data_IF_408943480746
#
_entry.id   IF_408943480746
#
_cell.length_a   1.000
_cell.length_b   1.000
_cell.length_c   1.000
_cell.angle_alpha   90.00
_cell.angle_beta   90.00
_cell.angle_gamma   90.00
#
_symmetry.space_group_name_H-M   'P 1'
#
loop_
_entity.id
_entity.type
_entity.pdbx_description
1 polymer ?
#
# COMPACT_ATOMS: atom_id res chain seq x y z
N UNK A 1 -27.18 -28.76 -10.24
CA UNK A 1 -25.80 -28.47 -10.34
C UNK A 1 -25.45 -27.12 -10.61
N UNK A 2 -25.37 -26.07 -10.31
CA UNK A 2 -24.79 -24.96 -9.87
C UNK A 2 -25.37 -23.65 -9.52
N UNK A 3 -26.05 -23.43 -8.51
CA UNK A 3 -26.24 -22.83 -8.08
C UNK A 3 -25.09 -22.13 -7.35
N UNK A 4 -24.15 -21.31 -7.89
CA UNK A 4 -23.29 -20.51 -7.26
C UNK A 4 -23.97 -19.54 -7.29
N UNK A 5 -24.54 -19.35 -5.72
CA UNK A 5 -25.41 -18.13 -5.10
C UNK A 5 -24.07 -17.59 -5.05
N UNK A 6 -24.15 -16.26 -5.79
CA UNK A 6 -23.41 -14.89 -5.69
C UNK A 6 -23.49 -14.47 -3.61
N UNK A 7 -22.87 -14.85 -2.81
CA UNK A 7 -22.88 -13.99 -1.76
C UNK A 7 -22.73 -12.80 -2.14
N UNK A 8 -23.79 -11.81 -2.55
CA UNK A 8 -24.05 -10.17 -2.18
C UNK A 8 -23.32 -10.62 -0.44
N UNK A 9 -21.87 -9.87 -0.33
CA UNK A 9 -21.16 -9.32 0.89
C UNK A 9 -22.23 -8.85 1.19
N UNK A 10 -22.63 -8.83 2.30
CA UNK A 10 -23.59 -7.23 2.55
C UNK A 10 -22.53 -6.35 2.76
N UNK A 11 -22.68 -5.22 1.98
CA UNK A 11 -21.53 -3.62 1.90
C UNK A 11 -21.78 -2.75 3.21
N UNK A 12 -21.18 -3.05 3.98
CA UNK A 12 -21.18 -2.38 5.13
C UNK A 12 -21.15 -1.18 4.75
N UNK A 13 -21.98 -0.23 5.68
CA UNK A 13 -22.14 1.30 6.08
C UNK A 13 -20.55 1.86 5.75
N UNK A 14 -20.35 2.76 4.65
CA UNK A 14 -19.43 3.62 4.11
C UNK A 14 -19.28 5.09 5.19
N UNK A 15 -18.13 5.34 6.12
CA UNK A 15 -18.12 6.23 6.59
C UNK A 15 -18.56 7.54 5.95
N UNK A 16 -18.73 8.54 6.51
CA UNK A 16 -19.15 9.62 5.58
C UNK A 16 -17.91 10.75 5.21
N UNK A 17 -17.31 10.60 6.28
CA UNK A 17 -15.86 11.58 6.53
C UNK A 17 -14.85 10.99 5.24
N UNK A 18 -15.33 9.84 4.55
CA UNK A 18 -14.53 9.21 3.52
C UNK A 18 -14.81 9.68 2.38
N UNK A 19 -13.71 9.74 1.25
CA UNK A 19 -13.92 10.21 -0.15
C UNK A 19 -14.87 9.35 -0.60
N UNK A 20 -16.02 8.96 -1.78
CA UNK A 20 -16.75 8.06 -2.57
C UNK A 20 -16.06 7.40 -3.75
N UNK A 21 -16.15 6.77 -3.50
CA UNK A 21 -14.96 5.45 -4.18
C UNK A 21 -15.41 6.06 -5.62
N UNK A 22 -14.79 6.09 -6.70
CA UNK A 22 -15.43 6.17 -8.34
C UNK A 22 -15.48 7.67 -9.06
N UNK A 23 -14.90 8.79 -7.84
CA UNK A 23 -15.44 9.70 -9.02
C UNK A 23 -14.95 10.34 -10.15
N UNK A 24 -15.57 11.26 -10.84
CA UNK A 24 -15.52 11.26 -12.48
C UNK A 24 -13.93 11.71 -13.00
N UNK A 25 -13.63 12.62 -11.86
CA UNK A 25 -12.37 13.15 -11.78
C UNK A 25 -10.82 11.91 -11.83
N UNK A 26 -11.48 11.02 -10.87
CA UNK A 26 -10.35 9.81 -10.87
C UNK A 26 -10.59 8.73 -12.43
N UNK A 27 -11.30 8.65 -12.44
CA UNK A 27 -11.76 7.96 -13.83
C UNK A 27 -11.00 8.89 -14.66
N UNK A 28 -11.01 9.56 -14.98
CA UNK A 28 -10.17 10.62 -16.09
C UNK A 28 -9.03 10.45 -15.69
N UNK A 29 -8.32 10.50 -15.02
CA UNK A 29 -6.65 10.02 -14.42
C UNK A 29 -6.54 9.06 -14.43
N UNK A 30 -7.32 7.94 -14.50
CA UNK A 30 -6.78 6.41 -15.07
C UNK A 30 -7.02 6.24 -16.22
N UNK A 31 -7.92 7.09 -16.72
CA UNK A 31 -8.01 6.81 -18.54
C UNK A 31 -6.41 7.59 -19.15
N UNK A 32 -6.19 8.65 -18.53
CA UNK A 32 -4.94 9.31 -19.27
C UNK A 32 -3.90 8.38 -19.25
N UNK A 33 -3.34 8.06 -17.95
CA UNK A 33 -2.23 7.32 -17.56
C UNK A 33 -2.35 5.73 -18.07
N UNK A 34 -3.56 5.67 -18.57
CA UNK A 34 -3.76 4.01 -19.21
C UNK A 34 -3.47 4.32 -21.15
N UNK A 35 -3.90 5.14 -21.27
CA UNK A 35 -3.59 6.00 -22.59
C UNK A 35 -1.89 5.86 -22.73
N UNK A 36 -1.26 7.34 -21.84
CA UNK A 36 0.14 7.43 -22.30
C UNK A 36 1.06 5.62 -21.67
N UNK A 37 0.51 4.33 -20.70
CA UNK A 37 0.85 3.58 -20.42
C UNK A 37 0.77 2.55 -21.73
N UNK A 38 -0.29 2.11 -22.02
CA UNK A 38 -0.58 1.72 -23.17
C UNK A 38 0.63 2.08 -24.22
N UNK A 39 0.20 3.66 -24.38
CA UNK A 39 1.12 3.81 -26.00
C UNK A 39 2.18 3.86 -25.66
N UNK A 40 2.68 4.01 -24.32
CA UNK A 40 4.21 3.54 -24.05
C UNK A 40 4.72 2.18 -24.51
N UNK A 41 4.03 1.07 -23.96
CA UNK A 41 4.72 -0.11 -24.35
C UNK A 41 4.58 -0.20 -25.89
N UNK A 42 3.35 0.05 -26.77
CA UNK A 42 2.67 0.05 -27.92
C UNK A 42 3.94 0.87 -28.86
N UNK A 43 4.37 1.83 -28.44
CA UNK A 43 5.77 2.12 -29.33
C UNK A 43 7.22 1.56 -28.60
N UNK A 44 7.05 1.36 -27.82
CA UNK A 44 8.58 0.44 -27.55
C UNK A 44 8.26 -1.23 -28.29
N UNK A 45 7.16 -1.54 -28.50
CA UNK A 45 7.07 -2.40 -29.57
C UNK A 45 7.84 -2.56 -30.95
N UNK A 46 7.09 -1.38 -31.30
CA UNK A 46 7.05 -0.97 -32.77
C UNK A 46 8.72 -0.36 -33.11
N UNK A 47 9.07 0.14 -31.46
CA UNK A 47 10.53 0.76 -32.07
C UNK A 47 11.56 -0.19 -32.14
N UNK A 48 11.48 -0.94 -31.11
CA UNK A 48 12.44 -2.47 -30.73
C UNK A 48 12.07 -2.89 -32.26
N UNK A 49 11.23 -3.69 -32.67
CA UNK A 49 11.07 -4.32 -33.90
C UNK A 49 11.39 -3.94 -35.27
N UNK A 50 11.65 -2.32 -35.35
CA UNK A 50 12.42 -1.54 -36.18
C UNK A 50 13.63 -2.21 -37.30
N UNK A 51 13.84 -2.29 -38.30
CA UNK A 51 15.25 -2.36 -38.75
C UNK A 51 16.14 -1.55 -39.13
N UNK A 52 16.98 -0.74 -38.69
CA UNK A 52 17.10 -1.32 -37.68
C UNK A 52 16.87 -1.13 -35.85
N UNK A 53 16.96 -1.86 -34.98
CA UNK A 53 16.02 -1.34 -33.72
C UNK A 53 16.29 0.06 -33.25
N UNK A 54 15.35 0.73 -32.71
CA UNK A 54 15.22 2.50 -32.52
C UNK A 54 15.52 2.09 -30.85
N UNK A 55 16.74 2.67 -30.51
CA UNK A 55 16.86 2.88 -28.68
C UNK A 55 16.11 3.54 -27.84
N UNK A 56 15.23 4.58 -28.58
CA UNK A 56 13.92 5.34 -28.15
C UNK A 56 12.93 3.91 -27.63
N UNK A 57 13.10 2.50 -28.33
CA UNK A 57 11.92 1.89 -27.49
C UNK A 57 12.22 0.88 -26.42
N UNK A 58 13.63 1.09 -25.87
CA UNK A 58 13.93 0.83 -24.59
C UNK A 58 13.83 1.78 -23.65
N UNK A 59 13.98 3.06 -23.76
CA UNK A 59 13.27 4.28 -22.48
C UNK A 59 11.65 4.09 -22.63
N UNK A 60 10.88 3.55 -23.97
CA UNK A 60 9.75 3.76 -23.64
C UNK A 60 9.27 2.32 -23.09
N UNK A 61 9.65 1.08 -23.11
CA UNK A 61 9.95 0.06 -22.27
C UNK A 61 9.98 0.26 -21.38
N UNK A 62 11.08 0.89 -20.18
CA UNK A 62 10.92 0.96 -19.10
C UNK A 62 9.93 2.34 -18.53
N UNK A 63 9.45 3.16 -19.25
CA UNK A 63 8.18 4.01 -18.94
C UNK A 63 6.89 3.26 -18.89
N UNK A 64 6.58 2.29 -19.78
CA UNK A 64 5.56 1.66 -19.62
C UNK A 64 4.72 1.48 -18.22
N UNK A 65 5.78 0.70 -17.07
CA UNK A 65 5.38 0.15 -15.82
C UNK A 65 5.24 1.14 -15.03
N UNK A 66 6.00 2.31 -15.49
CA UNK A 66 5.38 3.72 -14.39
C UNK A 66 3.94 3.89 -14.28
N UNK A 67 3.82 4.49 -15.77
CA UNK A 67 2.19 4.85 -16.19
C UNK A 67 1.26 3.67 -16.25
N UNK A 68 1.74 2.42 -15.95
CA UNK A 68 0.57 1.20 -15.80
C UNK A 68 0.74 0.90 -14.30
N UNK A 69 1.77 1.74 -13.48
CA UNK A 69 2.09 1.55 -11.97
C UNK A 69 0.96 2.61 -11.73
N UNK A 70 0.96 4.00 -11.85
CA UNK A 70 -0.16 4.82 -11.48
C UNK A 70 -1.42 4.43 -11.90
N UNK A 71 -2.19 4.17 -13.17
CA UNK A 71 -3.32 3.59 -13.36
C UNK A 71 -3.47 2.32 -12.09
N UNK A 72 -2.59 1.53 -11.62
CA UNK A 72 -2.80 0.23 -11.07
C UNK A 72 -2.76 0.78 -9.77
N UNK A 73 -2.82 2.07 -9.34
CA UNK A 73 -2.12 2.69 -7.76
C UNK A 73 -3.68 3.51 -8.04
N UNK A 74 -4.46 3.57 -8.80
CA UNK A 74 -5.24 4.28 -8.73
C UNK A 74 -6.90 3.08 -8.68
N UNK A 75 -6.73 2.54 -10.07
CA UNK A 75 -7.67 1.23 -9.75
C UNK A 75 -7.66 1.06 -8.45
N UNK A 76 -6.53 0.03 -8.08
CA UNK A 76 -6.53 -0.60 -6.82
C UNK A 76 -7.23 0.27 -5.42
N UNK A 77 -6.60 1.36 -5.18
CA UNK A 77 -7.12 2.23 -4.07
C UNK A 77 -8.67 2.86 -4.15
N UNK A 78 -8.93 3.56 -5.50
CA UNK A 78 -9.60 4.29 -5.07
C UNK A 78 -11.15 3.62 -6.17
N UNK A 79 -10.88 3.09 -7.82
CA UNK A 79 -12.06 2.49 -8.12
C UNK A 79 -12.83 1.23 -8.03
N UNK A 80 -11.48 0.37 -7.50
CA UNK A 80 -11.84 -1.45 -6.95
C UNK A 80 -11.33 -1.32 -5.28
N UNK A 81 -11.92 0.26 -4.33
CA UNK A 81 -11.48 -0.26 -3.29
C UNK A 81 -12.70 -1.19 -2.68
N UNK A 82 -14.19 -1.03 -2.77
CA UNK A 82 -15.21 -2.12 -2.45
C UNK A 82 -15.04 -3.16 -2.87
N UNK A 83 -14.29 -3.97 -3.79
CA UNK A 83 -14.94 -4.67 -4.58
C UNK A 83 -13.33 -6.03 -4.04
N UNK A 84 -12.62 -5.98 -3.28
CA UNK A 84 -11.66 -6.70 -2.30
C UNK A 84 -12.57 -7.69 -1.41
N UNK A 85 -12.45 -8.64 -2.06
CA UNK A 85 -12.99 -9.74 -0.83
C UNK A 85 -12.38 -10.02 0.37
N UNK A 86 -12.65 -11.29 1.21
CA UNK A 86 -12.45 -11.32 2.33
C UNK A 86 -11.76 -12.50 2.53
N UNK A 87 -11.37 -12.93 1.47
CA UNK A 87 -10.30 -14.49 1.18
C UNK A 87 -9.03 -14.45 1.87
N UNK A 88 -8.16 -12.87 2.17
CA UNK A 88 -7.21 -12.82 2.68
C UNK A 88 -7.33 -12.44 4.26
N UNK A 89 -8.63 -12.48 4.75
CA UNK A 89 -8.22 -12.36 6.67
C UNK A 89 -7.99 -14.02 7.13
N UNK A 90 -7.29 -14.17 7.68
CA UNK A 90 -6.99 -15.51 8.24
C UNK A 90 -6.34 -15.00 10.02
N UNK A 91 -5.85 -16.20 10.24
CA UNK A 91 -5.66 -16.53 12.06
C UNK A 91 -3.77 -16.35 11.63
N UNK A 92 -3.10 -15.77 12.52
CA UNK A 92 -2.27 -15.71 12.32
C UNK A 92 -1.70 -15.38 13.90
N UNK A 93 -0.33 -16.27 13.99
CA UNK A 93 0.68 -16.05 15.35
C UNK A 93 1.58 -14.84 15.41
N UNK A 94 1.21 -13.76 16.03
CA UNK A 94 1.45 -12.11 16.14
C UNK A 94 2.21 -12.13 17.27
N UNK A 95 4.04 -12.57 17.57
CA UNK A 95 4.89 -12.62 18.11
C UNK A 95 5.10 -11.60 19.26
N UNK A 96 4.59 -10.72 19.33
CA UNK A 96 4.54 -9.03 20.42
C UNK A 96 3.33 -9.59 21.33
N UNK A 97 2.33 -10.12 21.07
CA UNK A 97 1.45 -10.79 21.76
C UNK A 97 0.87 -12.47 22.25
N UNK A 98 2.44 -13.20 21.82
CA UNK A 98 2.14 -14.76 21.99
C UNK A 98 0.91 -15.43 21.94
N UNK A 99 0.35 -14.47 20.94
CA UNK A 99 -1.17 -15.34 20.92
C UNK A 99 -1.76 -15.11 19.54
N UNK A 100 -3.09 -16.38 18.90
CA UNK A 100 -3.46 -15.59 17.80
C UNK A 100 -4.52 -14.16 17.04
N UNK A 101 -4.16 -13.89 16.37
CA UNK A 101 -4.85 -13.01 15.92
C UNK A 101 -5.31 -13.02 14.74
N UNK A 102 -6.79 -12.75 14.59
CA UNK A 102 -7.30 -12.44 13.17
C UNK A 102 -6.21 -11.23 12.58
N UNK A 103 -6.04 -11.27 11.06
CA UNK A 103 -4.84 -10.75 10.38
C UNK A 103 -5.87 -10.39 9.36
N UNK A 104 -5.93 -9.24 9.09
CA UNK A 104 -5.91 -8.18 8.06
C UNK A 104 -4.52 -7.78 7.03
N UNK A 105 -3.94 -8.90 6.39
CA UNK A 105 -3.42 -8.12 5.65
C UNK A 105 -2.92 -7.25 4.73
N UNK A 106 -2.04 -6.39 4.13
CA UNK A 106 -1.94 -5.62 3.06
C UNK A 106 -2.10 -5.91 1.70
N UNK A 107 -2.57 -5.21 0.67
CA UNK A 107 -2.78 -5.38 -0.78
C UNK A 107 -1.85 -6.00 -0.80
N UNK A 108 -1.27 -7.48 -1.73
CA UNK A 108 -0.56 -7.79 -2.50
C UNK A 108 -0.34 -7.19 -3.83
N UNK A 109 -1.40 -6.96 -4.67
CA UNK A 109 -1.35 -5.96 -5.65
C UNK A 109 -0.66 -4.93 -5.71
N UNK A 110 -0.92 -4.23 -4.29
CA UNK A 110 -0.39 -2.46 -4.37
C UNK A 110 1.17 -2.75 -3.86
N UNK A 111 1.35 -3.34 -3.30
CA UNK A 111 3.04 -3.86 -3.07
C UNK A 111 3.82 -4.31 -3.99
N UNK A 112 3.24 -5.13 -4.78
CA UNK A 112 3.58 -5.57 -6.19
C UNK A 112 3.73 -4.85 -7.38
N UNK A 113 2.73 -3.66 -7.57
CA UNK A 113 2.53 -2.12 -7.76
C UNK A 113 3.79 -1.41 -7.58
N UNK A 114 4.01 -1.53 -6.28
CA UNK A 114 5.47 -0.08 -5.76
C UNK A 114 6.59 -0.96 -5.96
N UNK A 115 6.75 -2.45 -6.29
CA UNK A 115 7.67 -3.38 -6.30
C UNK A 115 8.56 -2.68 -8.06
N UNK A 116 7.22 -3.11 -8.62
CA UNK A 116 7.42 -2.84 -10.65
C UNK A 116 7.66 -1.54 -10.90
N UNK A 117 6.96 -0.34 -9.84
CA UNK A 117 7.69 1.18 -10.21
C UNK A 117 8.71 1.09 -9.62
N UNK A 118 9.13 0.98 -8.35
CA UNK A 118 10.79 1.29 -7.94
C UNK A 118 11.86 0.82 -8.71
N UNK A 119 11.37 -0.67 -9.38
CA UNK A 119 12.47 -1.43 -10.25
C UNK A 119 12.56 -0.59 -11.42
N UNK A 120 11.43 -0.01 -12.24
CA UNK A 120 11.24 0.87 -13.46
C UNK A 120 11.96 1.85 -13.37
N UNK A 121 11.67 2.91 -11.55
CA UNK A 121 12.71 3.88 -11.51
C UNK A 121 13.90 3.45 -11.55
N UNK A 122 14.41 2.36 -10.75
CA UNK A 122 15.68 2.03 -10.94
C UNK A 122 16.53 2.00 -12.23
N UNK A 123 15.44 1.12 -12.80
CA UNK A 123 16.46 0.89 -14.44
C UNK A 123 16.16 1.91 -15.05
N UNK A 124 15.24 3.23 -15.27
CA UNK A 124 15.30 4.80 -15.75
C UNK A 124 16.87 5.43 -15.50
N UNK A 125 16.86 5.48 -14.46
CA UNK A 125 17.79 6.39 -13.39
C UNK A 125 19.34 6.07 -13.60
N UNK A 126 19.47 4.51 -13.23
CA UNK A 126 20.30 4.06 -13.86
C UNK A 126 21.20 4.35 -15.29
N UNK A 127 20.11 3.86 -16.05
CA UNK A 127 20.01 3.90 -17.66
C UNK A 127 20.58 5.41 -17.57
N UNK A 128 19.88 6.78 -17.58
CA UNK A 128 20.20 7.94 -17.71
C UNK A 128 21.46 8.52 -17.37
N UNK A 129 21.75 7.14 -15.50
CA UNK A 129 23.27 7.72 -15.17
C UNK A 129 24.47 7.38 -16.19
N UNK A 130 24.53 5.95 -16.59
CA UNK A 130 25.12 5.50 -17.51
C UNK A 130 25.42 6.31 -18.88
N UNK A 131 24.59 6.89 -19.19
CA UNK A 131 24.47 7.02 -20.60
C UNK A 131 25.38 9.34 -20.45
N UNK A 132 24.90 9.65 -19.40
CA UNK A 132 25.55 10.70 -19.42
C UNK A 132 26.44 10.88 -18.45
N UNK A 133 27.36 9.43 -18.05
CA UNK A 133 28.47 9.44 -17.65
C UNK A 133 29.17 9.13 -19.44
N UNK A 134 28.75 8.07 -20.48
CA UNK A 134 29.79 8.19 -21.32
C UNK A 134 29.95 9.39 -22.37
N UNK A 135 28.49 9.99 -21.62
CA UNK A 135 28.75 11.40 -23.00
C UNK A 135 29.80 12.58 -21.75
N UNK A 136 30.04 12.56 -20.88
CA UNK A 136 30.94 13.38 -20.11
C UNK A 136 32.81 12.57 -20.77
N UNK A 137 32.47 11.23 -20.41
CA UNK A 137 33.58 10.77 -20.94
C UNK A 137 34.26 10.42 -22.59
N UNK A 138 33.62 11.12 -23.20
CA UNK A 138 33.70 11.06 -24.69
C UNK A 138 34.18 12.73 -25.19
N UNK A 139 34.10 13.82 -23.78
CA UNK A 139 34.80 14.91 -23.92
C UNK A 139 34.62 15.78 -24.98
N UNK A 140 33.86 15.64 -25.83
CA UNK A 140 33.50 16.11 -27.24
C UNK A 140 32.25 17.41 -27.07
N UNK A 141 31.24 16.69 -26.22
CA UNK A 141 29.97 17.88 -25.63
C UNK A 141 29.95 17.83 -24.47
N UNK A 142 30.67 18.04 -22.95
CA UNK A 142 30.39 17.79 -21.74
C UNK A 142 29.88 19.12 -21.19
N UNK A 143 28.62 19.97 -21.63
CA UNK A 143 27.81 21.14 -21.00
C UNK A 143 27.42 20.53 -19.55
N UNK A 144 27.97 22.00 -19.04
CA UNK A 144 26.71 21.70 -17.90
C UNK A 144 25.90 20.85 -16.99
N UNK A 145 25.15 20.79 -18.21
CA UNK A 145 23.54 20.12 -18.24
C UNK A 145 23.60 18.51 -18.08
N UNK A 146 24.99 17.86 -19.09
CA UNK A 146 24.76 16.42 -18.76
C UNK A 146 25.91 16.16 -17.40
N UNK A 147 26.60 17.22 -16.80
CA UNK A 147 27.30 16.54 -15.55
C UNK A 147 26.53 16.66 -14.20
N UNK A 148 24.60 18.16 -14.87
CA UNK A 148 23.97 17.90 -13.65
C UNK A 148 22.99 16.69 -14.12
N UNK A 149 22.76 16.12 -14.70
CA UNK A 149 21.94 15.09 -15.16
C UNK A 149 22.72 13.75 -14.48
N UNK A 150 24.09 13.47 -14.66
CA UNK A 150 24.44 12.54 -14.09
C UNK A 150 24.79 12.81 -12.53
N UNK A 151 24.90 13.39 -11.81
CA UNK A 151 25.06 13.51 -10.65
C UNK A 151 23.44 13.23 -10.45
N UNK A 152 22.42 14.17 -10.81
CA UNK A 152 20.57 13.69 -10.36
C UNK A 152 20.40 12.12 -10.38
N UNK A 153 20.81 11.65 -11.71
CA UNK A 153 20.19 9.84 -11.84
C UNK A 153 21.33 9.31 -10.81
N UNK A 154 22.64 9.33 -11.04
CA UNK A 154 23.53 8.57 -9.83
C UNK A 154 22.52 9.20 -8.51
N UNK A 155 22.45 10.03 -7.94
CA UNK A 155 22.40 9.95 -6.55
C UNK A 155 20.53 9.69 -6.48
N UNK A 156 20.00 9.79 -7.54
CA UNK A 156 18.66 9.11 -7.45
C UNK A 156 18.52 7.39 -7.55
N UNK A 157 19.58 6.87 -8.39
CA UNK A 157 19.83 5.35 -8.16
C UNK A 157 20.66 4.72 -7.22
N UNK A 158 21.46 6.05 -6.62
CA UNK A 158 22.00 5.58 -5.40
C UNK A 158 20.83 5.53 -3.99
N UNK A 159 19.75 6.05 -3.68
CA UNK A 159 18.72 5.95 -2.74
C UNK A 159 17.75 4.92 -2.85
N UNK A 160 17.14 4.93 -4.64
CA UNK A 160 16.72 3.32 -5.36
C UNK A 160 17.21 2.58 -4.57
N UNK A 161 18.62 2.13 -5.03
CA UNK A 161 19.45 0.91 -4.64
C UNK A 161 19.38 0.86 -2.50
N UNK A 162 19.57 2.06 -2.15
CA UNK A 162 19.68 1.78 -0.64
C UNK A 162 17.92 1.22 -0.19
N UNK A 163 16.87 2.32 -0.98
CA UNK A 163 15.71 1.47 -0.66
C UNK A 163 15.57 -0.32 -0.67
N UNK A 164 16.31 -0.36 -2.14
CA UNK A 164 15.92 -1.89 -1.94
C UNK A 164 16.63 -2.71 -1.65
N UNK A 165 17.72 -2.29 -0.60
CA UNK A 165 18.92 -3.07 0.39
C UNK A 165 18.31 -2.95 1.53
N UNK A 166 17.46 -1.80 1.95
CA UNK A 166 16.76 -1.58 3.25
C UNK A 166 14.99 -3.08 2.99
N UNK A 167 14.99 -3.04 2.07
CA UNK A 167 13.57 -3.91 2.15
C UNK A 167 14.03 -5.39 1.90
N UNK A 168 15.19 -5.65 1.22
CA UNK A 168 15.56 -7.36 1.07
C UNK A 168 16.54 -7.35 2.76
N UNK A 169 16.62 -6.41 3.32
CA UNK A 169 17.20 -6.68 5.06
C UNK A 169 15.88 -6.91 5.65
N UNK A 170 14.69 -6.61 4.96
CA UNK A 170 13.30 -7.12 5.66
C UNK A 170 12.64 -5.63 6.62
N UNK A 171 14.04 -4.37 6.41
CA UNK A 171 13.16 -2.83 6.91
C UNK A 171 11.86 -2.79 6.70
N UNK A 172 11.83 -2.98 4.97
CA UNK A 172 10.61 -2.94 4.93
C UNK A 172 9.65 -4.08 4.40
N UNK A 173 8.33 -4.41 4.83
CA UNK A 173 7.73 -5.19 4.22
C UNK A 173 6.41 -5.15 4.54
N UNK A 174 5.51 -6.37 4.11
CA UNK A 174 4.30 -6.33 3.69
C UNK A 174 3.68 -5.94 5.03
N UNK A 175 2.45 -4.54 4.91
CA UNK A 175 1.82 -4.27 6.30
C UNK A 175 0.80 -5.38 6.62
N UNK A 176 0.23 -5.31 7.91
CA UNK A 176 -0.67 -6.09 8.25
C UNK A 176 -1.40 -5.44 9.33
N UNK A 177 -3.34 -5.59 9.66
CA UNK A 177 -3.57 -4.96 10.96
C UNK A 177 -4.00 -6.65 11.49
N UNK A 178 -3.70 -6.73 12.42
CA UNK A 178 -3.75 -7.89 13.36
C UNK A 178 -4.72 -7.63 14.87
N UNK A 179 -6.29 -8.21 14.41
CA UNK A 179 -7.28 -7.91 16.15
C UNK A 179 -6.37 -8.99 16.77
N UNK A 180 -5.82 -9.06 18.30
CA UNK A 180 -5.69 -9.99 18.83
C UNK A 180 -6.55 -9.97 20.03
N UNK A 181 -7.11 -10.80 20.88
CA UNK A 181 -7.27 -10.74 22.16
C UNK A 181 -7.41 -9.39 22.89
N UNK A 182 -6.11 -9.36 23.22
CA UNK A 182 -4.98 -8.51 23.99
C UNK A 182 -5.06 -7.06 23.27
N UNK A 183 -5.08 -6.72 22.01
CA UNK A 183 -5.11 -5.52 21.74
C UNK A 183 -5.40 -5.31 20.04
N UNK A 184 -4.64 -4.61 19.23
CA UNK A 184 -4.71 -4.11 18.50
C UNK A 184 -3.23 -4.11 17.62
N UNK A 185 -2.60 -5.41 17.06
CA UNK A 185 -1.21 -4.96 16.13
C UNK A 185 -1.37 -4.20 14.82
N UNK A 186 -0.55 -3.01 15.02
CA UNK A 186 -0.50 -2.37 13.50
C UNK A 186 1.00 -2.68 12.59
N UNK A 187 1.11 -3.40 11.73
CA UNK A 187 2.33 -3.34 10.80
C UNK A 187 2.13 -2.87 10.03
N UNK A 188 2.67 -1.29 9.88
CA UNK A 188 3.08 -0.92 8.75
C UNK A 188 4.64 -1.24 7.61
N UNK A 189 4.47 -0.37 6.76
CA UNK A 189 5.88 -1.00 6.05
C UNK A 189 7.39 -0.63 6.58
N UNK A 190 7.34 0.14 7.50
CA UNK A 190 8.64 1.06 8.15
C UNK A 190 8.15 0.71 9.63
N UNK A 191 7.22 0.61 9.63
CA UNK A 191 7.07 0.13 11.24
C UNK A 191 6.01 -0.46 12.32
N UNK A 192 6.17 -0.78 13.24
CA UNK A 192 5.48 -2.20 13.67
C UNK A 192 4.68 -1.00 15.29
N UNK A 193 3.74 -1.16 15.61
CA UNK A 193 2.86 -0.80 16.96
C UNK A 193 1.84 -1.58 17.17
N UNK A 194 1.60 -1.19 19.10
CA UNK A 194 0.89 -2.09 19.67
C UNK A 194 0.13 -1.16 20.37
N UNK A 195 -1.16 -1.58 20.77
CA UNK A 195 -2.39 -0.88 21.27
C UNK A 195 -2.86 -1.65 22.35
N UNK A 196 -3.00 -1.69 23.23
CA UNK A 196 -4.01 -2.66 24.50
C UNK A 196 -5.72 -1.80 23.88
N UNK A 197 -6.65 -2.98 24.01
CA UNK A 197 -7.76 -2.43 23.72
C UNK A 197 -8.53 -1.03 24.63
N UNK A 198 -7.86 -1.05 26.36
CA UNK A 198 -7.93 -0.50 27.05
C UNK A 198 -7.66 0.92 26.57
N UNK A 199 -6.60 0.69 25.97
CA UNK A 199 -5.73 2.52 25.50
C UNK A 199 -6.63 3.22 24.45
N UNK A 200 -7.50 2.12 23.75
CA UNK A 200 -7.90 3.26 22.40
C UNK A 200 -9.35 3.46 23.27
N UNK A 201 -9.88 4.85 23.14
CA UNK A 201 -10.82 5.91 23.57
C UNK A 201 -12.02 5.72 22.58
N UNK A 202 -11.47 5.91 21.57
CA UNK A 202 -12.04 6.31 20.27
C UNK A 202 -11.90 5.10 18.91
N UNK A 203 -12.46 5.13 17.59
CA UNK A 203 -12.04 4.57 16.93
C UNK A 203 -13.12 5.60 15.47
N UNK A 204 -12.23 6.00 14.83
CA UNK A 204 -12.79 7.20 14.13
C UNK A 204 -12.11 7.22 12.41
N UNK A 205 -13.43 7.68 11.60
CA UNK A 205 -12.54 7.80 9.83
C UNK A 205 -12.31 9.47 9.83
N UNK A 206 -11.09 8.93 9.41
CA UNK A 206 -9.85 10.41 9.14
C UNK A 206 -10.00 10.42 7.16
N UNK A 207 -9.57 11.43 6.68
CA UNK A 207 -9.90 11.79 5.47
C UNK A 207 -8.31 11.66 4.68
N UNK A 208 -6.79 11.91 5.54
CA UNK A 208 -5.78 12.40 4.99
C UNK A 208 -5.14 11.08 4.50
N UNK A 209 -4.93 11.65 3.22
CA UNK A 209 -4.62 10.88 1.95
C UNK A 209 -5.64 9.42 1.30
N UNK A 210 -6.93 9.47 1.92
CA UNK A 210 -7.81 8.39 1.72
C UNK A 210 -8.77 8.19 2.78
N UNK A 211 -8.83 7.01 3.00
CA UNK A 211 -9.55 6.05 3.73
C UNK A 211 -8.89 5.87 4.94
N UNK A 212 -8.71 6.93 6.08
CA UNK A 212 -7.42 6.69 7.13
C UNK A 212 -8.54 6.26 8.43
N UNK A 213 -8.35 5.04 9.03
CA UNK A 213 -9.13 4.44 10.38
C UNK A 213 -7.82 5.39 11.32
N UNK A 214 -8.55 5.99 12.07
CA UNK A 214 -7.65 6.80 13.40
C UNK A 214 -8.34 6.10 14.48
N UNK A 215 -7.45 5.71 15.79
CA UNK A 215 -8.03 5.22 16.96
C UNK A 215 -7.06 6.45 17.64
N UNK A 216 -8.14 7.00 18.65
CA UNK A 216 -7.54 7.78 19.79
C UNK A 216 -7.17 7.43 20.86
N UNK A 217 -5.79 7.40 21.59
CA UNK A 217 -5.20 6.17 22.47
C UNK A 217 -4.66 7.03 23.53
N UNK A 218 -5.30 6.72 24.64
CA UNK A 218 -4.57 7.07 26.18
C UNK A 218 -3.47 7.53 26.34
N UNK A 219 -2.55 8.27 26.78
CA UNK A 219 -1.35 8.55 26.63
C UNK A 219 -0.74 7.81 27.81
N UNK A 220 -1.25 7.28 28.94
CA UNK A 220 -0.99 6.71 30.08
C UNK A 220 -0.65 4.84 29.99
N UNK A 221 -1.06 4.70 28.63
CA UNK A 221 -0.92 3.29 28.13
C UNK A 221 0.73 4.12 26.87
N UNK A 222 1.91 3.41 27.32
CA UNK A 222 3.12 3.36 25.97
C UNK A 222 2.46 2.46 25.37
N UNK A 223 2.29 3.05 24.04
CA UNK A 223 1.78 2.46 22.82
C UNK A 223 3.45 1.90 22.54
N UNK A 224 3.85 0.49 22.40
CA UNK A 224 4.57 -0.21 21.85
C UNK A 224 5.20 0.40 20.29
N UNK A 225 5.94 0.89 19.77
CA UNK A 225 6.15 2.01 18.93
C UNK A 225 7.38 1.62 18.09
N UNK A 226 7.92 0.60 17.37
CA UNK A 226 8.97 0.25 16.92
C UNK A 226 9.37 0.59 15.62
N UNK A 227 10.52 1.57 15.16
CA UNK A 227 10.36 1.70 13.49
C UNK A 227 11.52 0.97 13.10
N UNK A 228 11.29 -0.02 11.83
CA UNK A 228 12.08 -0.26 11.32
C UNK A 228 12.78 0.24 10.02
N UNK A 229 12.42 1.11 9.62
CA UNK A 229 13.53 1.41 8.30
C UNK A 229 13.67 3.14 9.05
N UNK A 230 14.71 3.45 9.00
CA UNK A 230 15.27 4.81 9.08
C UNK A 230 15.12 5.88 7.62
N UNK A 231 15.35 5.17 6.44
CA UNK A 231 15.38 5.83 4.74
C UNK A 231 13.56 6.29 4.34
N UNK A 232 12.82 5.71 5.22
CA UNK A 232 11.11 5.78 4.38
C UNK A 232 10.40 6.49 5.73
N UNK A 233 9.91 7.34 6.02
CA UNK A 233 9.06 8.25 6.50
C UNK A 233 7.65 7.81 6.29
N UNK A 234 6.82 7.49 6.55
CA UNK A 234 5.61 7.32 6.73
C UNK A 234 4.89 8.03 7.42
N UNK A 235 3.62 9.42 6.87
CA UNK A 235 2.80 10.06 7.22
C UNK A 235 1.86 9.53 8.16
N UNK A 236 1.51 8.14 8.54
CA UNK A 236 1.16 7.55 9.66
C UNK A 236 1.60 7.92 10.92
N UNK A 237 2.97 7.97 11.42
CA UNK A 237 3.74 8.46 12.34
C UNK A 237 3.67 9.24 12.76
N UNK A 238 3.21 10.88 11.75
CA UNK A 238 2.70 11.81 12.22
C UNK A 238 1.56 11.96 13.45
N UNK A 239 0.66 10.84 13.01
CA UNK A 239 -0.71 9.98 14.32
C UNK A 239 0.11 10.06 15.54
N UNK A 240 1.56 9.10 15.69
CA UNK A 240 1.76 8.94 17.58
C UNK A 240 1.41 10.29 18.16
N UNK A 241 0.93 10.04 19.10
CA UNK A 241 0.23 8.38 19.92
C UNK A 241 -0.49 7.65 19.32
N UNK A 242 -1.33 8.42 18.37
CA UNK A 242 -2.30 8.05 18.06
C UNK A 242 -1.99 6.66 16.89
N UNK A 243 -3.10 5.60 17.11
CA UNK A 243 -3.14 4.89 15.27
C UNK A 243 -3.78 5.10 14.08
N UNK A 244 -2.95 5.52 12.95
CA UNK A 244 -3.36 5.32 11.97
C UNK A 244 -3.26 4.28 11.40
N UNK A 245 -4.43 3.68 10.25
CA UNK A 245 -4.36 2.66 9.71
C UNK A 245 -4.79 3.25 7.90
N UNK A 246 -4.25 3.08 7.42
CA UNK A 246 -4.62 3.78 5.72
C UNK A 246 -5.50 2.74 5.19
N UNK A 247 -6.75 2.77 5.44
CA UNK A 247 -7.53 1.54 4.63
C UNK A 247 -7.08 1.10 3.18
N UNK A 248 -6.91 2.10 2.38
CA UNK A 248 -6.28 2.05 0.71
C UNK A 248 -5.26 0.98 0.69
N UNK A 249 -4.47 0.86 2.16
CA UNK A 249 -3.75 -0.44 1.60
C UNK A 249 -4.26 -1.85 2.08
N UNK A 250 -5.16 -1.86 2.84
CA UNK A 250 -5.60 -3.44 2.97
C UNK A 250 -6.07 -3.79 2.13
N UNK A 251 -5.85 -5.80 2.23
CA UNK A 251 -6.53 -6.61 1.42
C UNK A 251 -7.94 -6.94 0.93
N UNK A 252 -8.68 -5.78 1.95
CA UNK A 252 -10.03 -6.18 1.88
C UNK A 252 -10.47 -4.81 1.84
N UNK A 253 -12.18 -4.48 1.78
CA UNK A 253 -12.71 -3.95 1.92
C UNK A 253 -12.37 -2.39 3.36
N UNK A 254 -11.74 -1.53 3.06
CA UNK A 254 -11.75 -0.37 4.26
C UNK A 254 -13.05 -0.23 5.28
N UNK A 255 -13.56 -0.26 5.17
CA UNK A 255 -15.45 -0.28 5.66
C UNK A 255 -15.22 -1.34 6.40
N UNK A 256 -14.53 -2.53 6.01
CA UNK A 256 -14.90 -4.04 6.58
C UNK A 256 -13.82 -4.01 8.29
N UNK A 257 -12.47 -3.39 7.93
CA UNK A 257 -11.37 -2.96 8.68
C UNK A 257 -12.12 -2.28 9.70
N UNK A 258 -12.61 -0.94 9.21
CA UNK A 258 -13.33 0.12 10.58
C UNK A 258 -14.56 -0.58 10.87
N UNK A 259 -15.52 -1.20 10.35
CA UNK A 259 -16.39 -1.42 11.24
C UNK A 259 -15.94 -2.87 12.28
N UNK A 260 -14.97 -3.54 11.94
CA UNK A 260 -14.21 -4.67 12.31
C UNK A 260 -14.05 -3.88 14.13
N UNK A 261 -12.71 -3.02 13.58
CA UNK A 261 -12.02 -2.57 14.50
C UNK A 261 -13.22 -1.84 15.82
N UNK A 262 -14.00 -0.76 14.99
CA UNK A 262 -15.19 -0.60 15.94
C UNK A 262 -16.29 -1.45 16.94
N UNK A 263 -16.22 -2.26 16.23
CA UNK A 263 -17.41 -3.43 16.83
C UNK A 263 -16.50 -3.85 18.41
N UNK A 264 -15.40 -4.90 17.81
CA UNK A 264 -14.78 -5.04 19.18
C UNK A 264 -14.03 -3.96 20.13
N UNK A 265 -13.72 -2.76 19.62
CA UNK A 265 -13.61 -1.63 20.49
C UNK A 265 -15.28 -1.37 21.73
N UNK A 266 -16.05 -1.41 21.09
CA UNK A 266 -17.80 -1.38 21.76
C UNK A 266 -18.40 -2.68 22.38
N UNK A 267 -17.68 -4.05 21.97
CA UNK A 267 -18.29 -4.98 22.54
C UNK A 267 -16.56 -5.77 22.86
N UNK A 268 -16.20 -5.89 24.36
CA UNK A 268 -15.25 -6.06 24.88
C UNK A 268 -15.56 -7.84 25.21
N UNK A 269 -16.56 -8.14 25.47
CA UNK A 269 -17.07 -9.62 25.67
C UNK A 269 -16.16 -10.67 24.16
N UNK A 270 -16.63 -9.93 23.42
CA UNK A 270 -16.35 -10.60 21.86
C UNK A 270 -14.65 -10.63 21.34
N UNK A 271 -13.74 -10.04 22.09
CA UNK A 271 -12.49 -9.93 21.76
C UNK A 271 -12.44 -11.19 22.01
N UNK A 272 -12.50 -12.11 23.26
CA UNK A 272 -12.13 -13.47 23.31
C UNK A 272 -12.30 -14.42 22.03
N UNK A 273 -12.93 -14.15 20.78
CA UNK A 273 -13.03 -15.17 19.33
C UNK A 273 -12.02 -14.49 18.68
N UNK A 274 -11.48 -13.05 19.03
CA UNK A 274 -9.90 -12.70 17.62
C UNK A 274 -8.81 -14.00 17.87
N UNK A 275 -8.96 -14.67 18.92
CA UNK A 275 -7.64 -15.51 18.62
C UNK A 275 -8.38 -17.44 18.14
N UNK A 276 -9.58 -16.76 17.59
CA UNK A 276 -9.72 -18.61 17.19
C UNK A 276 -10.61 -17.93 15.34
N UNK A 277 -11.10 -19.26 15.12
CA UNK A 277 -11.49 -19.08 13.72
C UNK A 277 -12.77 -18.47 13.70
N UNK A 278 -13.72 -18.35 15.03
CA UNK A 278 -14.93 -17.49 15.01
C UNK A 278 -14.59 -16.26 14.79
N UNK A 279 -13.23 -15.30 14.83
CA UNK A 279 -13.44 -13.58 14.67
C UNK A 279 -13.17 -13.97 13.62
N UNK A 280 -12.23 -14.64 11.98
CA UNK A 280 -11.91 -14.67 11.09
C UNK A 280 -13.50 -15.01 10.45
N UNK A 281 -14.24 -15.76 10.97
CA UNK A 281 -15.48 -16.25 10.40
C UNK A 281 -16.85 -15.04 10.23
N UNK A 282 -16.68 -14.24 11.71
CA UNK A 282 -17.37 -13.12 11.68
C UNK A 282 -17.47 -12.05 10.63
N UNK A 283 -16.30 -11.52 10.64
CA UNK A 283 -15.73 -10.59 9.94
C UNK A 283 -15.40 -10.86 8.73
N UNK A 284 -15.56 -12.04 8.23
CA UNK A 284 -15.41 -12.65 6.62
C UNK A 284 -16.88 -12.71 6.50
N UNK A 285 -18.17 -12.68 7.01
CA UNK A 285 -19.66 -12.35 6.98
C UNK A 285 -20.01 -11.29 6.88
N UNK A 286 -19.42 -10.35 7.65
CA UNK A 286 -19.44 -8.46 7.62
C UNK A 286 -20.84 -8.43 9.05
N UNK A 287 -20.62 -9.78 9.92
CA UNK A 287 -21.56 -9.89 11.06
C UNK A 287 -21.15 -8.65 12.12
N UNK A 288 -21.04 -7.56 11.90
CA UNK A 288 -20.15 -6.34 12.57
C UNK A 288 -21.19 -5.22 12.62
N UNK A 289 -22.53 -5.17 12.18
CA UNK A 289 -23.24 -4.16 12.91
C UNK A 289 -24.23 -4.59 14.16
N UNK A 290 -23.93 -3.60 14.70
CA UNK A 290 -25.22 -3.86 15.71
C UNK A 290 -26.71 -2.71 15.46
N UNK A 291 -27.63 -3.75 15.33
CA UNK A 291 -28.99 -3.00 15.08
C UNK A 291 -29.27 -2.20 16.20
#
# INVERSE_FOLDING_TARGET
MSELGGQQTRRLPWPQEWPEPGEAKQKVTVTVFAVLGLGSLAGAVIALTATPPDARGVIMAICAPLFLGFVSIAVLTRLRVRDRGTASIHLDHVAPANSEAVVIPYSRGLALTYVAMTASMLALFGLLAVVALLVVLDDDSSGTGTSVLLVASSLATLYLLLLVVEALRGGLSRGALALAPSGVHHRSWAFTSFFAWDSIISVSAGTTGGQLITTAVYDNSTPYFHRRSRLWKQPELALAPHMGVQGMNLSVDPALAYQALRYYHEHPEMRAELGRQAGVDRIRRADLITH
#
